data_IF_572839262064
#
_entry.id   IF_572839262064
#
_cell.length_a   1.000
_cell.length_b   1.000
_cell.length_c   1.000
_cell.angle_alpha   90.00
_cell.angle_beta   90.00
_cell.angle_gamma   90.00
#
_symmetry.space_group_name_H-M   'P 1'
#
loop_
_entity.id
_entity.type
_entity.pdbx_description
1 polymer ?
#
# COMPACT_ATOMS: atom_id res chain seq x y z
N UNK A 1 16.71 24.75 5.57
CA UNK A 1 15.72 23.77 4.76
C UNK A 1 16.58 24.09 3.38
N UNK A 2 16.03 22.51 2.90
CA UNK A 2 16.66 22.60 1.29
C UNK A 2 15.14 22.87 0.81
N UNK A 3 15.59 24.24 -0.34
CA UNK A 3 14.79 24.13 -1.23
C UNK A 3 14.76 22.91 -2.34
N UNK A 4 13.84 22.96 -3.19
CA UNK A 4 13.91 22.08 -4.42
C UNK A 4 12.59 22.55 -5.41
N UNK A 5 13.47 22.72 -6.63
CA UNK A 5 12.12 22.84 -7.41
C UNK A 5 12.38 21.38 -8.74
N UNK A 6 11.07 21.64 -9.19
CA UNK A 6 10.96 20.60 -10.54
C UNK A 6 10.51 21.45 -11.61
N UNK A 7 11.53 21.20 -12.58
CA UNK A 7 11.49 21.87 -14.25
C UNK A 7 11.46 20.82 -15.19
N UNK A 8 9.88 21.51 -15.78
CA UNK A 8 9.00 20.30 -17.21
C UNK A 8 9.80 20.87 -18.11
N UNK A 9 10.33 20.28 -19.07
CA UNK A 9 10.87 20.56 -20.42
C UNK A 9 9.99 20.26 -21.25
N UNK A 10 10.14 21.37 -22.56
CA UNK A 10 9.26 20.34 -23.62
C UNK A 10 9.77 19.53 -24.35
N UNK A 11 11.12 19.02 -24.22
CA UNK A 11 11.80 18.02 -25.38
C UNK A 11 12.37 17.17 -24.55
N UNK A 12 12.47 15.70 -24.51
CA UNK A 12 13.25 14.87 -23.76
C UNK A 12 14.49 15.02 -23.99
N UNK A 13 14.89 15.85 -25.29
CA UNK A 13 16.54 15.99 -25.95
C UNK A 13 17.24 16.75 -24.46
N UNK A 14 16.04 17.86 -24.22
CA UNK A 14 17.03 18.61 -23.09
C UNK A 14 17.15 18.18 -21.92
N UNK A 15 16.55 17.02 -21.27
CA UNK A 15 16.39 16.64 -20.61
C UNK A 15 17.81 15.50 -20.12
N UNK A 16 18.10 14.76 -21.52
CA UNK A 16 19.02 14.17 -21.71
C UNK A 16 20.68 15.15 -21.74
N UNK A 17 20.66 16.13 -22.68
CA UNK A 17 21.78 17.27 -22.43
C UNK A 17 21.93 17.74 -21.09
N UNK A 18 20.82 18.07 -20.07
CA UNK A 18 21.27 18.34 -19.02
C UNK A 18 21.83 17.06 -18.01
N UNK A 19 21.68 16.24 -18.21
CA UNK A 19 21.94 14.96 -17.58
C UNK A 19 23.46 14.03 -17.88
N UNK A 20 23.57 14.85 -19.24
CA UNK A 20 24.68 14.68 -19.63
C UNK A 20 26.16 15.72 -19.57
N UNK A 21 25.51 16.80 -18.42
CA UNK A 21 26.61 17.80 -18.01
C UNK A 21 26.87 17.30 -16.97
N UNK A 22 27.69 16.63 -16.70
CA UNK A 22 28.36 16.01 -15.18
C UNK A 22 28.65 16.91 -14.30
N UNK A 23 29.26 18.26 -14.83
CA UNK A 23 30.11 18.99 -14.01
C UNK A 23 29.99 20.53 -13.73
N UNK A 24 29.00 21.08 -14.40
CA UNK A 24 27.89 22.63 -14.83
C UNK A 24 26.88 23.42 -14.41
N UNK A 25 26.94 22.91 -13.08
CA UNK A 25 25.74 24.41 -12.51
C UNK A 25 26.86 24.07 -11.10
N UNK A 26 28.20 24.50 -11.06
CA UNK A 26 28.84 24.42 -9.46
C UNK A 26 28.25 25.83 -8.42
N UNK A 27 27.37 26.53 -9.35
CA UNK A 27 26.92 27.64 -8.12
C UNK A 27 25.63 28.43 -9.17
N UNK A 28 24.52 28.17 -8.39
CA UNK A 28 23.01 28.80 -8.53
C UNK A 28 22.91 29.81 -7.57
N UNK A 29 23.40 31.09 -7.53
CA UNK A 29 23.11 31.89 -6.58
C UNK A 29 23.93 31.43 -5.70
N UNK A 30 25.23 30.97 -5.59
CA UNK A 30 26.14 30.79 -4.28
C UNK A 30 25.80 29.78 -3.69
N UNK A 31 24.81 28.45 -4.58
CA UNK A 31 24.98 27.37 -3.90
C UNK A 31 24.59 26.58 -5.27
N UNK A 32 24.93 25.34 -4.30
CA UNK A 32 25.31 23.61 -5.49
C UNK A 32 24.30 23.09 -5.95
N UNK A 33 23.83 23.27 -7.16
CA UNK A 33 22.92 22.18 -7.49
C UNK A 33 22.80 20.60 -7.67
N UNK A 34 21.98 19.90 -7.43
CA UNK A 34 21.95 18.44 -7.14
C UNK A 34 20.87 18.45 -8.34
N UNK A 35 21.05 17.98 -9.32
CA UNK A 35 20.19 17.68 -10.40
C UNK A 35 20.13 16.26 -10.78
N UNK A 36 19.04 15.18 -10.73
CA UNK A 36 18.34 13.92 -11.19
C UNK A 36 17.47 14.24 -11.99
N UNK A 37 17.24 13.08 -13.07
CA UNK A 37 16.09 12.76 -13.38
C UNK A 37 14.94 12.18 -12.28
N UNK A 38 13.71 12.95 -12.67
CA UNK A 38 12.74 12.71 -11.66
C UNK A 38 12.07 11.44 -11.99
N UNK A 39 12.68 10.28 -11.02
CA UNK A 39 11.87 9.34 -10.90
C UNK A 39 10.34 9.87 -10.15
N UNK A 40 9.85 9.26 -11.37
CA UNK A 40 8.61 9.39 -11.24
C UNK A 40 8.33 8.50 -9.80
N UNK A 41 8.28 9.15 -8.65
CA UNK A 41 7.27 8.24 -7.84
C UNK A 41 6.01 8.42 -8.41
N UNK A 42 5.90 7.25 -9.24
CA UNK A 42 4.34 6.68 -9.14
C UNK A 42 3.82 7.28 -8.04
N UNK A 43 2.75 7.97 -8.34
CA UNK A 43 1.70 8.02 -7.07
C UNK A 43 1.69 6.68 -6.95
N UNK A 44 1.87 5.90 -6.23
CA UNK A 44 1.72 4.48 -5.48
C UNK A 44 0.96 4.45 -4.39
N UNK A 45 0.38 5.98 -4.29
CA UNK A 45 -1.03 5.94 -4.20
C UNK A 45 -2.14 5.36 -4.91
N UNK A 46 -1.64 5.53 -6.11
CA UNK A 46 -2.66 4.69 -7.22
C UNK A 46 -2.38 2.78 -6.92
N UNK A 47 -3.61 2.58 -5.67
CA UNK A 47 -3.59 1.16 -5.62
C UNK A 47 -2.55 -0.51 -6.20
N UNK A 48 -2.34 -0.49 -4.77
CA UNK A 48 -1.57 -1.57 -5.30
C UNK A 48 -2.28 -3.13 -5.45
N UNK A 49 -1.34 -3.39 -6.41
CA UNK A 49 -2.09 -4.54 -7.45
C UNK A 49 -2.53 -3.95 -9.02
N UNK A 50 -2.36 -4.62 -9.92
CA UNK A 50 -2.71 -4.89 -11.40
C UNK A 50 -4.31 -5.15 -11.46
N UNK A 51 -4.92 -5.49 -10.53
CA UNK A 51 -6.29 -5.70 -10.28
C UNK A 51 -7.53 -4.29 -10.76
N UNK A 52 -6.54 -3.38 -10.18
CA UNK A 52 -7.27 -1.68 -10.29
C UNK A 52 -7.45 -1.34 -11.77
N UNK A 53 -6.59 -1.57 -12.47
CA UNK A 53 -6.55 -1.13 -13.80
C UNK A 53 -7.70 -1.52 -14.41
N UNK A 54 -8.11 -2.77 -14.35
CA UNK A 54 -9.36 -3.17 -15.24
C UNK A 54 -10.35 -2.75 -14.87
N UNK A 55 -10.78 -1.71 -13.40
CA UNK A 55 -12.09 -1.04 -13.41
C UNK A 55 -12.42 0.35 -13.72
N UNK A 56 -11.08 1.13 -14.20
CA UNK A 56 -11.51 2.10 -14.98
C UNK A 56 -11.32 1.81 -16.56
N UNK A 57 -11.95 0.98 -16.70
CA UNK A 57 -12.52 1.11 -17.86
C UNK A 57 -12.56 2.02 -19.34
N UNK A 58 -13.04 2.31 -20.09
CA UNK A 58 -13.39 3.10 -21.13
C UNK A 58 -14.83 3.36 -21.04
N UNK A 59 -15.54 2.25 -20.57
CA UNK A 59 -17.16 2.12 -20.66
C UNK A 59 -17.38 2.33 -19.49
N UNK A 60 -16.55 2.34 -18.30
CA UNK A 60 -16.86 2.56 -17.24
C UNK A 60 -17.26 4.35 -17.19
N UNK A 61 -16.01 4.51 -17.51
CA UNK A 61 -15.68 6.43 -17.81
C UNK A 61 -17.09 6.59 -19.04
N UNK A 62 -17.96 5.88 -20.31
CA UNK A 62 -18.84 6.17 -20.60
C UNK A 62 -20.30 6.45 -19.67
N UNK A 63 -20.31 5.39 -19.35
CA UNK A 63 -21.14 5.16 -18.39
C UNK A 63 -21.29 6.81 -17.23
N UNK A 64 -20.58 6.49 -16.49
CA UNK A 64 -20.15 7.64 -16.02
C UNK A 64 -20.74 9.18 -16.54
N UNK A 65 -19.84 9.78 -17.79
CA UNK A 65 -20.52 10.56 -18.89
C UNK A 65 -22.06 10.94 -18.99
N UNK A 66 -22.73 9.66 -19.05
CA UNK A 66 -24.12 9.68 -19.13
C UNK A 66 -25.45 9.53 -18.41
N UNK A 67 -24.64 9.35 -17.34
CA UNK A 67 -25.43 10.44 -15.87
C UNK A 67 -25.88 11.75 -16.05
N UNK A 68 -26.97 12.01 -15.68
CA UNK A 68 -27.47 12.80 -15.84
C UNK A 68 -27.29 14.30 -14.40
N UNK A 69 -27.13 13.39 -13.01
CA UNK A 69 -26.85 14.28 -12.32
C UNK A 69 -25.26 13.81 -11.75
N UNK A 70 -25.02 14.08 -10.65
CA UNK A 70 -24.03 13.78 -9.76
C UNK A 70 -24.20 12.69 -8.77
N UNK A 71 -25.36 12.60 -8.05
CA UNK A 71 -25.74 11.56 -7.53
C UNK A 71 -26.00 10.33 -8.18
N UNK A 72 -26.15 10.08 -9.35
CA UNK A 72 -26.02 9.07 -9.89
C UNK A 72 -24.69 8.52 -10.55
N UNK A 73 -24.09 9.36 -10.77
CA UNK A 73 -22.81 9.19 -10.80
C UNK A 73 -21.94 8.47 -9.64
N UNK A 74 -22.22 9.30 -8.22
CA UNK A 74 -21.43 8.52 -6.90
C UNK A 74 -22.24 7.42 -6.90
N UNK A 75 -23.59 6.98 -6.90
CA UNK A 75 -24.16 5.62 -6.72
C UNK A 75 -23.14 4.49 -7.58
N UNK A 76 -23.56 4.90 -9.03
CA UNK A 76 -22.24 3.89 -10.03
C UNK A 76 -21.42 4.18 -9.56
N UNK A 77 -20.41 5.03 -9.11
CA UNK A 77 -19.16 4.59 -8.69
C UNK A 77 -18.77 3.86 -7.59
N UNK A 78 -19.72 4.01 -6.63
CA UNK A 78 -19.75 3.45 -5.15
C UNK A 78 -19.98 1.89 -5.58
N UNK A 79 -20.66 1.77 -6.28
CA UNK A 79 -21.55 0.04 -6.96
C UNK A 79 -20.75 -0.81 -7.45
N UNK A 80 -19.53 0.27 -8.38
CA UNK A 80 -18.43 -0.48 -8.72
C UNK A 80 -17.59 -0.24 -8.30
N UNK A 81 -16.79 0.09 -7.57
CA UNK A 81 -15.78 0.46 -6.28
C UNK A 81 -15.64 -0.72 -5.50
N UNK A 82 -17.23 -0.54 -4.54
CA UNK A 82 -17.07 -1.00 -3.22
C UNK A 82 -16.69 -2.66 -3.37
N UNK A 83 -16.30 -2.88 -2.11
CA UNK A 83 -15.95 -4.59 -1.87
C UNK A 83 -17.34 -5.19 -1.97
N UNK A 84 -17.28 -6.27 -2.72
CA UNK A 84 -18.62 -7.25 -2.80
C UNK A 84 -18.44 -8.35 -1.86
N UNK A 85 -19.27 -8.46 -1.47
CA UNK A 85 -19.24 -10.43 -0.57
C UNK A 85 -18.17 -11.07 -0.56
N UNK A 86 -17.93 -11.43 -1.59
CA UNK A 86 -16.67 -12.46 -2.13
C UNK A 86 -15.40 -12.26 -1.46
N UNK A 87 -15.08 -10.61 -1.71
CA UNK A 87 -14.29 -10.03 -1.38
C UNK A 87 -13.69 -9.52 0.07
N UNK A 88 -15.31 -9.19 0.76
CA UNK A 88 -15.01 -9.72 2.61
C UNK A 88 -15.05 -10.95 2.74
N UNK A 89 -15.21 -11.91 1.87
CA UNK A 89 -15.25 -12.69 2.75
C UNK A 89 -13.51 -13.40 2.45
N UNK A 90 -13.19 -13.23 1.44
CA UNK A 90 -11.61 -13.61 1.04
C UNK A 90 -11.04 -13.15 1.62
N UNK A 91 -11.36 -11.51 2.36
CA UNK A 91 -10.45 -10.98 3.71
C UNK A 91 -10.50 -11.70 4.72
N UNK A 92 -11.28 -12.11 5.27
CA UNK A 92 -11.73 -13.08 5.97
C UNK A 92 -11.01 -14.26 6.42
N UNK A 93 -11.07 -15.03 5.10
CA UNK A 93 -10.47 -16.50 5.01
C UNK A 93 -8.50 -15.68 5.38
N UNK A 94 -8.00 -15.12 4.24
CA UNK A 94 -6.53 -14.15 5.31
C UNK A 94 -6.74 -13.91 6.27
N UNK A 95 -7.59 -13.38 7.41
CA UNK A 95 -7.49 -13.33 8.55
C UNK A 95 -7.43 -14.46 9.43
N UNK A 96 -8.62 -15.02 9.00
CA UNK A 96 -8.19 -16.61 9.54
C UNK A 96 -6.93 -17.74 9.53
N UNK A 97 -6.79 -17.70 8.09
CA UNK A 97 -5.07 -18.11 7.89
C UNK A 97 -4.05 -17.52 8.40
N UNK A 98 -3.50 -16.37 9.26
CA UNK A 98 -2.99 -15.23 9.84
C UNK A 98 -3.31 -15.83 11.26
N UNK A 99 -4.90 -16.04 11.56
CA UNK A 99 -4.65 -16.58 12.97
C UNK A 99 -4.31 -17.54 13.58
N UNK A 100 -4.41 -18.57 12.57
CA UNK A 100 -4.27 -19.87 12.55
C UNK A 100 -2.50 -20.26 13.02
N UNK A 101 -2.03 -19.21 11.73
CA UNK A 101 -0.42 -19.38 12.03
C UNK A 101 0.01 -18.63 13.55
N UNK A 102 -0.07 -17.89 13.32
CA UNK A 102 -0.29 -16.74 14.96
C UNK A 102 -0.51 -17.60 16.01
N UNK A 103 -1.62 -18.30 16.89
CA UNK A 103 -2.01 -19.19 17.87
C UNK A 103 -1.11 -20.12 18.25
N UNK A 104 -0.20 -20.97 17.10
CA UNK A 104 0.90 -21.40 17.16
C UNK A 104 1.44 -21.12 18.29
N UNK A 105 2.49 -19.71 17.92
CA UNK A 105 3.21 -18.99 18.72
C UNK A 105 2.99 -18.40 19.77
N UNK A 106 1.87 -17.67 19.51
CA UNK A 106 1.33 -16.62 20.57
C UNK A 106 -0.01 -17.37 21.17
N UNK A 107 -0.14 -18.22 21.68
CA UNK A 107 -1.52 -18.80 22.66
C UNK A 107 -2.09 -17.46 22.98
N UNK A 108 -3.48 -17.68 22.78
CA UNK A 108 -4.56 -17.05 22.96
C UNK A 108 -4.50 -15.55 22.12
N UNK A 109 -3.90 -15.06 21.32
CA UNK A 109 -3.52 -14.10 20.21
C UNK A 109 -5.17 -13.76 19.70
N UNK A 110 -5.00 -12.58 18.87
CA UNK A 110 -6.53 -12.50 17.92
C UNK A 110 -5.66 -11.68 16.53
N UNK A 111 -5.56 -12.37 15.59
CA UNK A 111 -5.68 -11.43 14.13
C UNK A 111 -7.09 -10.78 13.96
N UNK A 112 -6.99 -9.25 14.11
CA UNK A 112 -8.22 -8.64 13.52
C UNK A 112 -8.25 -7.99 12.59
N UNK A 113 -9.14 -7.88 11.34
CA UNK A 113 -9.46 -6.60 10.15
C UNK A 113 -9.46 -5.19 11.01
N UNK A 114 -8.67 -3.84 10.60
CA UNK A 114 -9.41 -3.02 10.77
C UNK A 114 -8.94 -1.82 9.67
N UNK A 115 -9.50 -0.30 9.74
CA UNK A 115 -9.22 0.29 8.40
C UNK A 115 -10.71 0.05 7.72
N UNK A 116 -10.01 -0.11 6.04
CA UNK A 116 -10.99 -0.03 4.81
C UNK A 116 -11.61 -0.98 4.47
N UNK A 117 -11.12 -2.50 5.47
CA UNK A 117 -11.92 -3.69 5.40
C UNK A 117 -13.59 -3.86 5.97
N UNK A 118 -13.33 -2.80 6.89
CA UNK A 118 -14.58 -3.28 7.88
C UNK A 118 -15.22 -1.88 7.89
N UNK A 119 -15.10 -0.90 7.76
CA UNK A 119 -15.58 0.40 8.01
C UNK A 119 -16.52 0.99 6.98
N UNK A 120 -16.30 0.10 5.48
CA UNK A 120 -17.58 0.52 4.57
C UNK A 120 -17.87 1.22 3.87
N UNK A 121 -16.05 1.61 3.66
CA UNK A 121 -15.32 2.61 2.74
C UNK A 121 -14.24 1.86 2.27
N UNK A 122 -14.33 0.73 2.16
CA UNK A 122 -13.57 -0.28 1.00
C UNK A 122 -13.71 -0.45 -0.60
N UNK A 123 -12.25 -0.12 -0.63
CA UNK A 123 -12.77 -0.17 -2.40
C UNK A 123 -11.67 -1.32 -3.29
N UNK A 124 -11.78 -2.07 -3.82
CA UNK A 124 -11.47 -3.40 -4.86
C UNK A 124 -10.18 -3.47 -4.54
N UNK A 125 -9.06 -4.16 -3.98
CA UNK A 125 -7.94 -4.00 -4.43
C UNK A 125 -6.96 -3.59 -3.18
N UNK A 126 -7.77 -2.86 -2.68
CA UNK A 126 -7.11 -1.97 -1.49
C UNK A 126 -6.64 -2.88 -0.52
N UNK A 127 -5.27 -2.57 0.28
CA UNK A 127 -4.90 -2.93 1.70
C UNK A 127 -6.02 -3.74 2.56
N UNK A 128 -5.38 -4.89 2.84
CA UNK A 128 -5.74 -5.23 4.17
C UNK A 128 -5.25 -4.76 5.78
N UNK A 129 -5.69 -4.02 6.31
CA UNK A 129 -5.23 -3.97 7.33
C UNK A 129 -5.55 -4.76 8.71
N UNK A 130 -4.73 -5.09 9.28
CA UNK A 130 -4.91 -6.44 10.29
C UNK A 130 -4.08 -6.20 11.41
N UNK A 131 -4.69 -6.26 12.42
CA UNK A 131 -3.79 -5.89 13.70
C UNK A 131 -3.52 -7.40 14.91
N UNK A 132 -2.37 -7.52 15.23
CA UNK A 132 -2.24 -8.96 16.12
C UNK A 132 -2.07 -8.09 17.46
N UNK A 133 -3.13 -8.50 18.21
CA UNK A 133 -3.35 -8.84 19.46
C UNK A 133 -2.76 -9.71 20.73
N UNK A 134 -1.44 -9.63 20.97
CA UNK A 134 -1.04 -10.36 22.07
C UNK A 134 -1.26 -10.25 23.78
N UNK A 135 -0.93 -10.93 24.77
CA UNK A 135 -0.99 -10.67 26.33
C UNK A 135 0.44 -9.96 26.16
N UNK A 136 0.46 -9.18 26.86
CA UNK A 136 1.78 -8.23 27.54
C UNK A 136 3.09 -8.84 27.12
N UNK A 137 3.98 -8.60 26.44
CA UNK A 137 4.93 -9.10 26.41
C UNK A 137 6.16 -8.46 26.73
N UNK A 138 7.31 -8.72 27.33
CA UNK A 138 8.41 -7.99 28.22
C UNK A 138 9.39 -7.33 27.17
N UNK A 139 9.33 -8.43 25.86
CA UNK A 139 10.17 -7.99 24.73
C UNK A 139 10.04 -6.54 24.17
N UNK A 140 11.21 -5.75 23.17
CA UNK A 140 10.93 -5.10 22.46
C UNK A 140 9.84 -5.32 20.97
N UNK A 141 9.11 -4.08 21.25
CA UNK A 141 7.90 -4.30 20.07
C UNK A 141 8.60 -4.70 17.73
N UNK A 142 10.00 -4.20 18.18
CA UNK A 142 10.42 -4.18 17.18
C UNK A 142 11.25 -5.93 17.17
N UNK A 143 11.55 -6.42 17.93
CA UNK A 143 11.57 -7.64 18.41
C UNK A 143 10.83 -8.45 18.12
N UNK A 144 9.82 -8.63 18.51
CA UNK A 144 8.17 -8.91 18.24
C UNK A 144 7.97 -9.12 16.53
N UNK A 145 7.90 -7.73 16.09
CA UNK A 145 7.54 -7.89 14.76
C UNK A 145 8.33 -8.20 13.56
N UNK A 146 9.43 -8.76 14.67
CA UNK A 146 11.08 -9.53 13.28
C UNK A 146 10.67 -10.82 13.78
N UNK A 147 10.29 -11.35 14.69
CA UNK A 147 9.62 -12.61 14.77
C UNK A 147 8.37 -12.98 14.41
N UNK A 148 7.68 -11.64 13.76
CA UNK A 148 6.25 -12.24 13.28
C UNK A 148 6.37 -12.21 11.72
N UNK A 149 7.41 -11.48 11.42
CA UNK A 149 7.90 -11.17 10.03
C UNK A 149 8.55 -12.68 9.46
N UNK A 150 9.43 -13.08 10.02
CA UNK A 150 9.64 -14.79 9.98
C UNK A 150 9.13 -16.01 10.13
N UNK A 151 7.69 -15.55 10.66
CA UNK A 151 6.86 -16.70 11.22
C UNK A 151 5.94 -16.63 9.70
N UNK A 152 5.94 -15.30 9.45
CA UNK A 152 4.83 -15.26 8.04
C UNK A 152 5.75 -15.81 6.97
N UNK A 153 6.95 -15.74 6.65
CA UNK A 153 7.88 -15.65 5.97
C UNK A 153 8.01 -17.41 5.64
N UNK A 154 8.05 -18.14 7.02
CA UNK A 154 7.89 -19.65 6.86
C UNK A 154 7.01 -20.26 7.10
N UNK A 155 5.51 -20.09 7.42
CA UNK A 155 4.76 -20.73 7.99
C UNK A 155 3.25 -20.23 7.45
N UNK A 156 3.53 -18.78 6.72
CA UNK A 156 2.17 -18.53 6.19
C UNK A 156 2.16 -19.33 4.81
N UNK A 157 1.11 -20.00 4.61
CA UNK A 157 1.50 -20.30 3.05
C UNK A 157 0.55 -19.14 2.13
N UNK A 158 1.19 -19.23 0.71
CA UNK A 158 1.13 -18.03 -0.24
C UNK A 158 1.04 -16.68 -0.16
N UNK A 159 1.93 -16.05 1.12
CA UNK A 159 2.26 -15.08 1.66
C UNK A 159 4.06 -14.90 1.20
N UNK A 160 4.10 -13.57 0.19
CA UNK A 160 5.40 -13.41 -0.39
C UNK A 160 5.67 -12.13 0.07
N UNK A 161 7.25 -11.68 -0.28
CA UNK A 161 7.64 -10.05 -0.10
C UNK A 161 7.67 -9.79 1.47
N UNK A 162 7.69 -10.62 1.93
CA UNK A 162 7.32 -10.01 3.65
C UNK A 162 8.32 -9.21 3.85
N UNK A 163 8.16 -8.12 4.77
CA UNK A 163 9.05 -6.91 4.88
C UNK A 163 8.84 -6.21 6.05
N UNK A 164 9.76 -5.46 7.05
CA UNK A 164 9.32 -4.93 8.30
C UNK A 164 9.47 -3.32 7.02
N UNK A 165 8.67 -2.89 7.63
CA UNK A 165 8.31 -0.83 7.21
C UNK A 165 7.65 -0.45 8.53
N UNK A 166 8.62 0.94 8.76
CA UNK A 166 8.62 1.73 9.46
C UNK A 166 7.48 2.56 9.11
N UNK A 167 5.90 2.28 9.49
CA UNK A 167 4.59 3.21 8.91
C UNK A 167 4.70 4.96 9.65
N UNK A 168 5.26 4.95 10.92
CA UNK A 168 5.46 6.06 11.59
C UNK A 168 6.36 6.09 12.53
N UNK A 169 6.57 7.00 13.64
CA UNK A 169 7.53 6.93 14.46
C UNK A 169 7.77 5.86 15.43
N UNK A 170 6.89 5.75 15.60
CA UNK A 170 6.91 4.53 16.70
C UNK A 170 6.00 2.91 16.50
N UNK A 171 5.54 3.20 15.00
CA UNK A 171 4.58 2.27 14.87
C UNK A 171 5.78 1.18 13.60
N UNK A 172 5.78 0.14 13.55
CA UNK A 172 6.52 -1.23 12.60
C UNK A 172 5.10 -1.89 12.43
N UNK A 173 5.20 -2.09 11.07
CA UNK A 173 4.25 -3.06 10.41
C UNK A 173 5.19 -3.95 9.33
N UNK A 174 4.28 -5.61 9.59
CA UNK A 174 4.81 -6.70 8.75
C UNK A 174 4.22 -6.30 7.31
N UNK A 175 4.88 -5.74 6.42
CA UNK A 175 3.89 -5.52 5.15
C UNK A 175 4.44 -7.04 4.07
N UNK A 176 3.08 -7.58 3.43
CA UNK A 176 3.76 -8.73 2.67
C UNK A 176 2.43 -8.39 1.33
N UNK A 177 2.30 -9.61 0.66
CA UNK A 177 1.41 -9.59 -0.44
C UNK A 177 1.01 -11.05 -0.29
N UNK A 178 -0.55 -11.50 -0.42
CA UNK A 178 -0.88 -13.04 -0.97
C UNK A 178 -1.18 -13.36 -2.13
N UNK A 179 -0.38 -14.20 -2.84
CA UNK A 179 -0.23 -14.03 -4.03
C UNK A 179 -1.68 -14.49 -4.80
N UNK A 180 -2.23 -15.46 -4.07
CA UNK A 180 -3.42 -16.03 -4.98
C UNK A 180 -4.43 -15.13 -4.57
N UNK A 181 -4.54 -14.14 -3.67
CA UNK A 181 -5.53 -12.84 -3.79
C UNK A 181 -5.01 -11.89 -4.83
N UNK A 182 -3.39 -11.56 -4.74
CA UNK A 182 -2.67 -10.30 -5.41
C UNK A 182 -2.93 -8.97 -4.40
N UNK A 183 -3.66 -9.30 -3.08
CA UNK A 183 -4.06 -8.53 -2.00
C UNK A 183 -2.65 -8.15 -1.38
N UNK A 184 -1.77 -6.63 -0.98
CA UNK A 184 -1.24 -6.42 -0.23
C UNK A 184 -1.91 -6.55 1.91
N UNK A 185 -0.86 -6.70 2.54
CA UNK A 185 -1.57 -7.05 3.56
C UNK A 185 -0.60 -5.95 4.50
N UNK A 186 -1.10 -5.58 5.31
CA UNK A 186 -0.41 -4.42 6.70
C UNK A 186 -0.73 -4.85 8.06
N UNK A 187 0.45 -5.92 8.57
CA UNK A 187 -0.17 -6.20 9.84
C UNK A 187 1.00 -5.51 10.89
N UNK A 188 0.03 -4.85 11.94
CA UNK A 188 0.65 -3.95 12.87
C UNK A 188 0.58 -5.25 14.58
N UNK A 189 1.15 -4.65 15.45
CA UNK A 189 1.14 -5.52 16.91
C UNK A 189 0.46 -3.73 17.75
N UNK A 190 -0.63 -4.87 18.48
CA UNK A 190 -1.96 -3.93 19.63
C UNK A 190 -2.27 -2.45 19.18
N UNK A 191 -2.10 -2.25 17.76
CA UNK A 191 -2.79 -0.95 17.43
C UNK A 191 -4.12 -0.52 17.84
#
# INVERSE_FOLDING_TARGET
MAAYAIIEFTADEFVERVMQQEEHLFMFYGKRLIVRRREAHSDNYLLSSKTNLSIYSEEFFSELNQCINVDQKMEILYARLQLTQDDVVLRQLICELLQNVMEEVYPKCKVMQFGSSVNGLGIKGCDIDLTLLIEPDSRDEKDIMNEVREIIQRFAPGCKNVSLVESSKNCTIVKFLHSESSLSIDLSLNN
#
